data_IF_108310081850
#
_entry.id   IF_108310081850
#
_cell.length_a   1.000
_cell.length_b   1.000
_cell.length_c   1.000
_cell.angle_alpha   90.00
_cell.angle_beta   90.00
_cell.angle_gamma   90.00
#
_symmetry.space_group_name_H-M   'P 1'
#
loop_
_entity.id
_entity.type
_entity.pdbx_description
1 polymer ?
#
# COMPACT_ATOMS: atom_id res chain seq x y z
N UNK A 1 -24.38 -52.92 24.44
CA UNK A 1 -24.58 -51.68 23.82
C UNK A 1 -23.58 -50.78 24.26
N UNK A 2 -22.41 -50.69 23.48
CA UNK A 2 -21.06 -49.38 23.13
C UNK A 2 -22.16 -47.59 22.72
N UNK A 3 -21.77 -47.38 24.12
CA UNK A 3 -21.53 -45.48 24.49
C UNK A 3 -20.54 -44.90 23.17
N UNK A 4 -20.71 -44.52 22.16
CA UNK A 4 -19.97 -44.21 21.47
C UNK A 4 -19.46 -42.08 21.95
N UNK A 5 -18.61 -42.16 22.55
CA UNK A 5 -18.23 -40.83 23.18
C UNK A 5 -17.76 -39.76 21.86
N UNK A 6 -18.79 -39.10 21.76
CA UNK A 6 -18.46 -37.97 20.80
C UNK A 6 -17.28 -37.08 21.76
N UNK A 7 -16.18 -36.73 21.27
CA UNK A 7 -15.55 -36.17 21.53
C UNK A 7 -15.27 -34.63 20.85
N UNK A 8 -16.41 -33.32 21.14
CA UNK A 8 -16.34 -32.64 20.56
C UNK A 8 -15.10 -31.64 21.03
N UNK A 9 -13.98 -31.33 20.40
CA UNK A 9 -12.87 -30.84 20.45
C UNK A 9 -13.31 -28.91 20.25
N UNK A 10 -13.13 -28.92 21.05
CA UNK A 10 -13.85 -26.90 21.28
C UNK A 10 -12.64 -26.55 20.00
N UNK A 11 -13.35 -25.92 18.80
CA UNK A 11 -12.44 -25.20 17.95
C UNK A 11 -12.13 -23.80 18.49
N UNK A 12 -11.07 -23.94 19.43
CA UNK A 12 -10.69 -22.31 19.82
C UNK A 12 -10.59 -21.92 18.54
N UNK A 13 -11.07 -20.96 18.52
CA UNK A 13 -11.17 -19.64 17.35
C UNK A 13 -9.74 -18.88 18.17
N UNK A 14 -8.48 -19.14 17.26
CA UNK A 14 -7.80 -18.56 18.14
C UNK A 14 -8.02 -17.00 17.28
N UNK A 15 -9.14 -16.39 17.54
CA UNK A 15 -8.54 -14.97 17.41
C UNK A 15 -7.26 -13.49 17.39
N UNK A 16 -6.01 -14.39 16.67
CA UNK A 16 -4.64 -14.09 16.66
C UNK A 16 -5.04 -12.47 16.42
N UNK A 17 -4.62 -11.64 17.58
CA UNK A 17 -4.60 -10.77 17.74
C UNK A 17 -3.39 -10.11 16.59
N UNK A 18 -3.15 -10.19 15.77
CA UNK A 18 -2.13 -9.56 14.52
C UNK A 18 -0.76 -8.94 15.14
N UNK A 19 0.21 -9.52 15.47
CA UNK A 19 1.18 -8.54 16.39
C UNK A 19 1.93 -8.21 15.21
N UNK A 20 1.84 -6.88 15.59
CA UNK A 20 2.07 -6.00 14.51
C UNK A 20 4.00 -6.50 14.73
N UNK A 21 4.62 -6.72 13.07
CA UNK A 21 6.16 -6.82 12.94
C UNK A 21 6.72 -5.90 12.36
N UNK A 22 8.28 -5.87 12.85
CA UNK A 22 8.74 -5.29 11.69
C UNK A 22 8.58 -6.01 10.20
N UNK A 23 9.19 -4.73 9.48
CA UNK A 23 8.75 -5.23 8.43
C UNK A 23 10.27 -5.85 7.71
N UNK A 24 10.93 -5.73 7.83
CA UNK A 24 12.37 -5.77 8.17
C UNK A 24 13.16 -7.14 8.32
N UNK A 25 12.29 -8.02 9.27
CA UNK A 25 12.18 -8.94 10.20
C UNK A 25 11.89 -10.08 9.08
N UNK A 26 10.94 -10.22 8.62
CA UNK A 26 10.28 -11.10 7.29
C UNK A 26 11.16 -11.86 6.37
N UNK A 27 11.02 -12.86 6.26
CA UNK A 27 11.51 -13.43 5.02
C UNK A 27 11.57 -13.19 3.62
N UNK A 28 12.01 -12.76 2.80
CA UNK A 28 11.87 -12.85 1.13
C UNK A 28 12.48 -13.65 0.96
N UNK A 29 11.28 -14.39 0.06
CA UNK A 29 11.46 -15.48 -1.03
C UNK A 29 10.42 -15.40 -2.56
N UNK A 30 11.00 -15.75 -3.28
CA UNK A 30 10.38 -15.54 -4.21
C UNK A 30 9.03 -14.76 -4.62
N UNK A 31 9.61 -13.36 -3.68
CA UNK A 31 8.65 -12.14 -3.89
C UNK A 31 7.63 -12.58 -2.85
N UNK A 32 7.55 -13.40 -1.83
CA UNK A 32 6.46 -13.46 -0.63
C UNK A 32 7.69 -13.44 0.55
N UNK A 33 6.48 -12.87 1.24
CA UNK A 33 6.90 -12.97 2.88
C UNK A 33 6.65 -13.89 3.94
N UNK A 34 7.66 -14.36 4.43
CA UNK A 34 7.59 -15.79 5.73
C UNK A 34 7.67 -14.94 6.70
N UNK A 35 7.06 -15.52 7.74
CA UNK A 35 7.35 -15.17 9.34
C UNK A 35 8.46 -15.73 9.45
N UNK A 36 9.38 -15.34 10.50
CA UNK A 36 11.07 -15.53 10.70
C UNK A 36 11.14 -16.33 11.50
N UNK A 37 10.27 -17.11 12.20
CA UNK A 37 9.74 -17.86 13.31
C UNK A 37 9.40 -19.39 12.36
N UNK A 38 8.33 -18.99 11.88
CA UNK A 38 7.07 -20.54 12.08
C UNK A 38 7.51 -20.65 10.13
N UNK A 39 8.30 -20.25 9.70
CA UNK A 39 8.57 -20.25 8.34
C UNK A 39 7.26 -20.18 7.36
N UNK A 40 6.04 -19.81 7.66
CA UNK A 40 5.03 -19.79 6.94
C UNK A 40 4.71 -18.55 6.54
N UNK A 41 4.01 -18.40 5.40
CA UNK A 41 3.21 -17.17 5.04
C UNK A 41 2.84 -16.13 6.10
N UNK A 42 3.69 -15.19 5.77
CA UNK A 42 2.95 -13.77 6.46
C UNK A 42 1.55 -13.71 6.49
N UNK A 43 1.08 -13.22 7.21
CA UNK A 43 -0.36 -12.70 7.12
C UNK A 43 -0.57 -11.72 8.72
N UNK A 44 -0.56 -10.19 8.53
CA UNK A 44 -0.58 -9.51 9.33
C UNK A 44 0.04 -8.26 9.53
N UNK A 45 0.07 -7.37 10.29
CA UNK A 45 0.70 -5.82 10.20
C UNK A 45 1.77 -5.56 10.16
N UNK A 46 2.75 -4.47 9.51
CA UNK A 46 4.49 -4.50 9.41
C UNK A 46 4.28 -2.90 9.77
N UNK A 47 5.67 -2.99 10.11
CA UNK A 47 6.14 -1.39 10.37
C UNK A 47 7.57 -1.71 9.79
N UNK A 48 8.34 -0.58 9.70
CA UNK A 48 9.52 -0.04 9.69
C UNK A 48 9.89 1.36 9.65
N UNK A 49 11.23 1.70 10.47
CA UNK A 49 11.68 2.89 11.02
C UNK A 49 12.56 3.52 9.87
N UNK A 50 13.03 4.61 9.50
CA UNK A 50 14.13 5.08 9.23
C UNK A 50 15.30 5.13 10.31
N UNK A 51 16.39 5.17 10.05
CA UNK A 51 17.60 5.31 11.18
C UNK A 51 17.45 6.74 11.84
N UNK A 52 17.17 7.02 12.93
CA UNK A 52 16.42 7.64 13.94
C UNK A 52 14.96 7.76 13.99
N UNK A 53 14.24 6.64 13.55
CA UNK A 53 13.26 6.04 14.78
C UNK A 53 11.67 6.54 14.25
N UNK A 54 11.93 7.55 12.73
CA UNK A 54 10.72 8.24 12.52
C UNK A 54 10.33 7.10 11.38
N UNK A 55 8.39 6.90 11.82
CA UNK A 55 7.89 5.86 10.89
C UNK A 55 8.72 6.12 9.39
N UNK A 56 8.95 4.96 8.38
CA UNK A 56 9.33 4.84 7.48
C UNK A 56 8.64 3.93 6.34
N UNK A 57 7.54 2.93 6.90
CA UNK A 57 6.52 2.10 6.16
C UNK A 57 5.69 1.62 7.38
N UNK A 58 4.27 1.54 7.14
CA UNK A 58 3.46 0.46 7.87
C UNK A 58 2.48 0.32 6.61
N UNK A 59 2.13 -1.39 6.66
CA UNK A 59 0.77 -1.97 5.92
C UNK A 59 0.79 -3.14 6.56
N UNK A 60 -0.11 -4.00 5.57
CA UNK A 60 -0.44 -5.32 6.04
C UNK A 60 0.09 -5.86 4.98
N UNK A 61 0.33 -7.57 5.30
CA UNK A 61 0.69 -8.37 4.29
C UNK A 61 -0.73 -9.46 4.68
N UNK A 62 -1.22 -10.26 3.47
CA UNK A 62 -2.20 -11.81 3.65
C UNK A 62 -1.46 -12.50 3.05
N UNK A 63 -1.22 -13.94 3.27
CA UNK A 63 -0.79 -15.15 2.47
C UNK A 63 0.66 -14.54 1.93
N UNK A 64 1.69 -13.89 2.40
CA UNK A 64 2.85 -13.49 1.91
C UNK A 64 2.77 -12.07 1.40
N UNK A 65 1.83 -11.74 0.55
CA UNK A 65 1.85 -10.90 -0.56
C UNK A 65 1.13 -9.60 0.51
N UNK A 66 1.17 -8.23 -0.20
CA UNK A 66 0.84 -7.05 -0.12
C UNK A 66 -0.49 -7.11 0.07
N UNK A 67 -1.64 -6.60 0.83
CA UNK A 67 -3.09 -6.54 1.05
C UNK A 67 -3.23 -5.50 2.40
N UNK A 68 -4.38 -4.42 1.53
CA UNK A 68 -4.83 -3.61 2.24
C UNK A 68 -3.99 -2.63 2.08
N UNK A 69 -4.17 -1.55 3.21
CA UNK A 69 -3.63 -0.15 2.62
C UNK A 69 -1.94 -0.31 3.09
N UNK A 70 -0.84 0.63 2.42
CA UNK A 70 0.19 0.84 2.57
C UNK A 70 0.45 2.46 2.54
N UNK A 71 1.54 2.39 3.96
CA UNK A 71 1.85 3.89 3.52
C UNK A 71 3.33 3.55 3.71
N UNK A 72 4.36 4.71 3.37
CA UNK A 72 5.58 5.35 3.56
C UNK A 72 5.64 6.63 3.90
N UNK A 73 6.55 6.55 4.68
CA UNK A 73 6.88 8.59 4.70
C UNK A 73 8.54 8.31 4.43
N UNK A 74 8.70 9.83 4.28
CA UNK A 74 10.16 10.67 4.28
C UNK A 74 10.75 10.55 5.89
N UNK A 75 11.83 10.84 5.82
CA UNK A 75 12.89 10.62 6.65
C UNK A 75 12.44 12.42 7.99
N UNK A 76 11.99 13.13 7.03
CA UNK A 76 11.04 14.29 8.13
C UNK A 76 10.10 13.79 8.12
N UNK A 77 9.92 12.85 8.38
CA UNK A 77 7.95 12.20 9.04
C UNK A 77 6.84 12.91 8.01
N UNK A 78 7.07 13.18 6.60
CA UNK A 78 5.87 13.73 5.54
C UNK A 78 5.71 12.59 5.23
N UNK A 79 4.62 12.24 4.96
CA UNK A 79 3.83 11.15 3.76
C UNK A 79 4.52 11.35 2.53
N UNK A 80 5.25 10.20 2.02
CA UNK A 80 5.90 10.01 0.76
C UNK A 80 4.75 9.23 0.13
N UNK A 81 4.26 8.03 0.12
CA UNK A 81 3.00 7.87 -0.71
C UNK A 81 2.46 6.90 0.31
N UNK A 82 0.96 7.02 -0.63
CA UNK A 82 -0.11 5.76 0.14
C UNK A 82 -0.71 5.06 -0.88
N UNK A 83 -1.44 4.20 -0.40
CA UNK A 83 -2.33 3.04 -1.58
C UNK A 83 -2.14 1.85 -0.90
N UNK A 84 -3.83 1.41 -2.07
CA UNK A 84 -3.96 -0.01 -1.51
C UNK A 84 -4.04 -0.77 -2.52
N UNK A 85 -2.94 -2.26 -1.63
CA UNK A 85 -2.65 -3.45 -2.61
C UNK A 85 -4.02 -4.41 -2.33
N UNK A 86 -3.89 -5.17 -3.38
CA UNK A 86 -4.79 -6.68 -2.72
C UNK A 86 -4.05 -7.72 -3.84
N UNK A 87 -3.76 -8.54 -3.28
CA UNK A 87 -2.97 -10.32 -3.94
C UNK A 87 -1.79 -9.74 -3.82
N UNK A 88 -1.11 -8.40 -3.90
CA UNK A 88 -0.15 -8.25 -3.92
C UNK A 88 -0.10 -7.20 -5.33
N UNK A 89 -0.88 -6.66 -5.96
CA UNK A 89 -1.06 -5.83 -6.85
C UNK A 89 -1.75 -4.45 -6.64
N UNK A 90 -0.78 -3.57 -7.26
CA UNK A 90 -1.69 -2.04 -6.51
C UNK A 90 -3.28 -2.00 -7.06
N UNK A 91 -3.98 -1.59 -6.27
CA UNK A 91 -5.54 -1.63 -6.84
C UNK A 91 -6.06 -0.53 -5.68
N UNK A 92 -7.19 0.65 -6.41
CA UNK A 92 -7.56 1.78 -5.55
C UNK A 92 -6.99 2.78 -5.20
N UNK A 93 -6.96 3.87 -4.82
CA UNK A 93 -6.91 5.08 -4.54
C UNK A 93 -5.14 4.79 -4.40
N UNK A 94 -3.96 5.80 -4.74
CA UNK A 94 -3.10 6.13 -4.91
C UNK A 94 -2.62 7.28 -4.35
N UNK A 95 -1.96 8.13 -3.18
CA UNK A 95 -1.34 9.36 -3.69
C UNK A 95 0.01 9.70 -3.35
N UNK A 96 0.36 10.00 -4.03
CA UNK A 96 2.26 10.60 -3.29
C UNK A 96 2.02 12.00 -2.99
N UNK A 97 3.50 12.44 -2.47
CA UNK A 97 3.53 13.75 -1.92
C UNK A 97 4.90 13.77 -2.22
N UNK A 98 5.21 15.58 -2.52
CA UNK A 98 6.53 15.60 -2.31
C UNK A 98 7.27 15.52 -0.44
N UNK A 99 8.24 15.93 -0.60
CA UNK A 99 8.77 16.08 0.82
C UNK A 99 8.52 16.95 1.57
N UNK A 100 7.88 18.34 0.85
CA UNK A 100 7.25 19.74 1.50
C UNK A 100 6.30 19.15 1.77
N UNK A 101 5.50 18.52 1.84
CA UNK A 101 3.89 17.99 1.86
C UNK A 101 3.05 18.03 1.13
N UNK A 102 2.99 19.02 -0.03
CA UNK A 102 2.02 19.03 -0.85
C UNK A 102 1.83 17.77 -1.68
N UNK A 103 0.93 17.51 -2.43
CA UNK A 103 0.54 16.18 -3.60
C UNK A 103 1.42 16.43 -4.53
N UNK A 104 1.80 15.61 -5.21
CA UNK A 104 2.86 15.05 -6.09
C UNK A 104 2.18 14.51 -7.08
N UNK A 105 1.04 13.11 -6.62
CA UNK A 105 0.02 12.61 -7.77
C UNK A 105 -0.79 12.26 -7.07
N UNK A 106 -2.16 12.02 -7.26
CA UNK A 106 -3.25 11.51 -7.40
C UNK A 106 -3.60 10.25 -8.51
N UNK A 107 -4.49 9.07 -8.23
CA UNK A 107 -4.93 8.52 -8.78
C UNK A 107 -4.88 6.99 -8.67
N UNK A 108 -6.37 6.32 -9.05
CA UNK A 108 -6.63 5.16 -9.10
C UNK A 108 -5.86 4.09 -10.22
N UNK A 109 -5.66 3.09 -9.32
CA UNK A 109 -5.13 1.70 -10.15
C UNK A 109 -6.35 0.80 -9.96
N UNK A 110 -6.15 0.18 -10.66
CA UNK A 110 -7.01 -1.09 -11.06
C UNK A 110 -6.27 -2.36 -11.43
N UNK A 111 -6.24 -3.43 -10.84
CA UNK A 111 -5.10 -4.75 -11.50
C UNK A 111 -3.49 -4.41 -11.81
N UNK A 112 -3.52 -3.27 -11.23
CA UNK A 112 -1.90 -2.61 -11.31
C UNK A 112 -2.05 -1.83 -12.63
N UNK A 113 -2.85 -1.41 -13.70
CA UNK A 113 -3.14 -0.68 -14.51
C UNK A 113 -4.12 0.99 -14.02
N UNK A 114 -3.26 1.45 -14.39
CA UNK A 114 -4.40 3.01 -14.16
C UNK A 114 -5.50 3.20 -14.78
N UNK A 115 -6.75 3.79 -13.99
CA UNK A 115 -7.74 3.78 -14.47
C UNK A 115 -8.43 5.26 -13.41
N UNK A 116 -9.44 5.75 -14.23
CA UNK A 116 -10.01 7.36 -14.40
C UNK A 116 -9.09 8.26 -14.25
N UNK A 117 -9.48 9.20 -13.53
CA UNK A 117 -8.79 10.60 -13.37
C UNK A 117 -7.60 10.20 -12.88
N UNK A 118 -6.18 10.64 -13.49
CA UNK A 118 -4.79 11.24 -12.68
C UNK A 118 -4.31 12.26 -12.72
N UNK A 119 -4.07 12.99 -11.55
CA UNK A 119 -3.71 14.65 -11.05
C UNK A 119 -2.78 14.67 -11.04
N UNK A 120 -1.41 15.33 -11.21
CA UNK A 120 -0.40 15.63 -11.04
C UNK A 120 0.42 16.91 -10.80
N UNK A 121 0.93 17.40 -9.95
CA UNK A 121 0.90 18.83 -9.13
C UNK A 121 2.56 19.43 -9.51
N UNK A 122 3.11 20.04 -9.53
CA UNK A 122 4.16 20.66 -9.44
C UNK A 122 4.21 20.88 -7.56
N UNK A 123 5.43 21.11 -7.26
CA UNK A 123 6.21 21.21 -5.84
C UNK A 123 5.38 22.50 -5.52
N UNK A 124 5.49 23.53 -6.18
CA UNK A 124 4.56 24.78 -5.93
C UNK A 124 3.10 24.53 -5.56
N UNK A 125 2.53 23.15 -5.50
CA UNK A 125 0.89 22.85 -5.56
C UNK A 125 0.33 23.41 -6.77
N UNK A 126 0.86 24.25 -7.85
CA UNK A 126 0.00 24.30 -8.71
C UNK A 126 -0.41 23.03 -9.38
N UNK A 127 -1.75 22.74 -10.32
CA UNK A 127 -1.47 21.10 -11.25
C UNK A 127 -0.65 21.42 -12.35
N UNK A 128 0.09 20.13 -12.17
CA UNK A 128 0.83 20.33 -13.32
C UNK A 128 0.08 19.23 -14.40
N UNK A 129 -0.80 18.48 -14.37
CA UNK A 129 -1.49 17.49 -15.70
C UNK A 129 -2.90 16.94 -14.78
N UNK A 130 -3.52 16.80 -15.63
CA UNK A 130 -4.88 15.97 -15.60
C UNK A 130 -4.92 14.96 -16.69
N UNK A 131 -4.65 13.68 -16.40
CA UNK A 131 -4.79 12.54 -17.23
C UNK A 131 -5.91 11.46 -17.35
N UNK A 132 -7.18 11.17 -18.02
CA UNK A 132 -7.77 10.06 -17.60
C UNK A 132 -7.14 9.09 -18.41
N UNK A 133 -7.56 7.59 -17.71
CA UNK A 133 -7.40 6.54 -18.20
C UNK A 133 -8.21 5.40 -18.22
N UNK A 134 -8.59 4.63 -19.11
CA UNK A 134 -9.08 3.33 -19.09
C UNK A 134 -8.60 1.98 -20.00
N UNK A 135 -8.31 1.10 -18.95
CA UNK A 135 -7.71 0.24 -19.27
C UNK A 135 -5.98 0.23 -19.37
N UNK A 136 -5.65 1.00 -18.34
CA UNK A 136 -4.07 0.88 -18.56
C UNK A 136 -4.27 2.12 -19.82
N UNK A 137 -5.15 2.59 -20.47
CA UNK A 137 -4.66 3.50 -22.06
C UNK A 137 -5.01 4.84 -21.92
N UNK A 138 -4.21 5.46 -21.71
CA UNK A 138 -4.27 7.37 -21.59
C UNK A 138 -5.27 7.48 -22.74
N UNK A 139 -6.59 8.08 -22.28
CA UNK A 139 -7.44 8.45 -23.31
C UNK A 139 -7.63 10.50 -23.55
N UNK A 140 -7.00 10.78 -22.71
CA UNK A 140 -6.81 12.52 -22.16
C UNK A 140 -6.14 12.58 -21.86
N UNK A 141 -5.67 14.20 -21.92
CA UNK A 141 -4.23 15.00 -21.25
C UNK A 141 -5.19 16.21 -21.11
N UNK A 142 -4.76 17.20 -19.80
CA UNK A 142 -5.15 18.48 -19.80
C UNK A 142 -3.78 19.37 -19.14
N UNK A 143 -2.68 19.84 -19.87
CA UNK A 143 -2.05 20.28 -18.86
C UNK A 143 -1.18 21.95 -18.60
N UNK A 144 -0.81 22.31 -17.44
CA UNK A 144 -0.54 23.58 -17.27
C UNK A 144 0.80 23.76 -17.02
N UNK A 145 1.11 25.21 -16.92
CA UNK A 145 2.50 25.55 -16.45
C UNK A 145 2.44 25.68 -15.09
N UNK A 146 3.53 25.79 -14.39
CA UNK A 146 4.00 26.11 -12.71
C UNK A 146 3.13 27.60 -12.59
N UNK A 147 2.91 28.32 -13.02
CA UNK A 147 2.34 29.74 -12.71
C UNK A 147 0.82 29.73 -12.96
N UNK A 148 0.31 28.12 -13.53
CA UNK A 148 -1.00 28.06 -13.44
C UNK A 148 -1.71 28.21 -14.85
N UNK A 149 -0.93 28.75 -15.88
CA UNK A 149 -1.62 28.66 -16.94
C UNK A 149 -1.95 27.40 -17.73
N UNK A 150 -2.99 27.76 -18.71
CA UNK A 150 -2.86 25.96 -19.45
C UNK A 150 -2.12 25.80 -20.22
N UNK A 151 -1.38 25.11 -20.66
CA UNK A 151 -0.57 24.94 -21.90
C UNK A 151 -1.34 24.84 -23.04
N UNK A 152 -0.72 25.33 -24.33
CA UNK A 152 -1.45 25.50 -25.49
C UNK A 152 -1.31 24.20 -25.92
#
# INVERSE_FOLDING_TARGET
MKRLLLIVLPLLLIVGCSKLISEETLIDKDGLKYHPDTKELFSGKVYSNHMGGNKKIEGSYKDGKKDGLLIRWYKNGQKFREGTWKDGKEDGLWTRWYDNGKKRFEGTYKDEERDGLWTLWYDNGQKQSEKTFKDGKRISIKEWNEDGSVKE
#
